data_IF_961705082912
#
_entry.id   IF_961705082912
#
_cell.length_a   1.000
_cell.length_b   1.000
_cell.length_c   1.000
_cell.angle_alpha   90.00
_cell.angle_beta   90.00
_cell.angle_gamma   90.00
#
_symmetry.space_group_name_H-M   'P 1'
#
loop_
_entity.id
_entity.type
_entity.pdbx_description
1 polymer ?
#
# COMPACT_ATOMS: atom_id res chain seq x y z
N UNK A 1 -34.52 -5.14 17.91
CA UNK A 1 -34.23 -4.52 17.22
C UNK A 1 -34.99 -4.42 15.82
N UNK A 2 -34.98 -3.91 14.38
CA UNK A 2 -35.44 -4.26 13.35
C UNK A 2 -33.84 -5.25 12.59
N UNK A 3 -34.91 -6.43 12.18
CA UNK A 3 -33.71 -7.21 11.30
C UNK A 3 -32.30 -6.96 10.56
N UNK A 4 -33.08 -5.58 9.55
CA UNK A 4 -31.75 -4.93 8.82
C UNK A 4 -30.66 -4.43 9.90
N UNK A 5 -31.20 -3.45 10.75
CA UNK A 5 -29.95 -3.34 11.68
C UNK A 5 -29.50 -4.27 12.55
N UNK A 6 -30.13 -5.65 12.93
CA UNK A 6 -29.33 -6.35 13.58
C UNK A 6 -28.57 -7.48 12.24
N UNK A 7 -28.68 -7.47 11.15
CA UNK A 7 -27.39 -7.99 10.27
C UNK A 7 -26.15 -7.27 10.18
N UNK A 8 -26.25 -5.77 10.31
CA UNK A 8 -25.53 -5.07 9.92
C UNK A 8 -24.31 -5.41 10.77
N UNK A 9 -25.25 -4.80 12.41
CA UNK A 9 -24.10 -5.25 13.81
C UNK A 9 -23.70 -6.70 13.73
N UNK A 10 -24.34 -7.35 13.21
CA UNK A 10 -23.97 -8.77 13.19
C UNK A 10 -22.55 -8.91 12.88
N UNK A 11 -23.04 -8.65 10.99
CA UNK A 11 -21.50 -8.69 10.17
C UNK A 11 -20.17 -7.81 10.72
N UNK A 12 -20.56 -6.68 11.48
CA UNK A 12 -19.62 -5.78 12.31
C UNK A 12 -19.26 -6.49 13.58
N UNK A 13 -19.57 -7.06 14.09
CA UNK A 13 -19.35 -8.11 15.21
C UNK A 13 -17.76 -9.24 15.03
N UNK A 14 -18.90 -10.01 14.47
CA UNK A 14 -18.32 -11.01 13.18
C UNK A 14 -16.77 -11.26 12.57
N UNK A 15 -16.97 -9.98 12.17
CA UNK A 15 -15.49 -9.29 11.23
C UNK A 15 -14.50 -9.22 12.63
N UNK A 16 -14.42 -8.82 13.94
CA UNK A 16 -13.69 -8.51 14.31
C UNK A 16 -13.24 -10.22 15.18
N UNK A 17 -14.18 -11.06 14.66
CA UNK A 17 -13.92 -12.35 15.81
C UNK A 17 -13.14 -13.36 14.56
N UNK A 18 -12.18 -14.31 14.89
CA UNK A 18 -11.45 -15.19 14.33
C UNK A 18 -12.38 -16.65 14.37
N UNK A 19 -13.18 -16.48 15.24
CA UNK A 19 -14.28 -17.71 15.41
C UNK A 19 -15.73 -17.56 16.35
N UNK A 20 -16.35 -17.94 16.33
CA UNK A 20 -18.08 -17.67 17.56
C UNK A 20 -18.64 -18.74 17.05
N UNK A 21 -19.91 -18.79 18.81
CA UNK A 21 -21.30 -19.96 18.27
C UNK A 21 -22.12 -19.20 18.21
N UNK A 22 -23.44 -19.57 17.58
CA UNK A 22 -24.67 -18.85 17.52
C UNK A 22 -25.55 -18.82 18.78
N UNK A 23 -24.64 -19.51 20.08
CA UNK A 23 -25.18 -19.07 21.26
C UNK A 23 -24.59 -18.06 21.98
N UNK A 24 -23.38 -17.24 21.73
CA UNK A 24 -22.29 -16.42 21.76
C UNK A 24 -23.25 -15.11 21.39
N UNK A 25 -23.76 -15.60 20.14
CA UNK A 25 -24.39 -14.45 19.34
C UNK A 25 -25.84 -14.01 19.88
N UNK A 26 -26.70 -15.49 20.05
CA UNK A 26 -27.64 -14.53 20.84
C UNK A 26 -27.91 -14.29 21.63
N UNK A 27 -26.74 -14.31 22.52
CA UNK A 27 -26.40 -13.90 24.28
C UNK A 27 -26.30 -12.10 23.61
N UNK A 28 -25.58 -12.07 22.68
CA UNK A 28 -24.54 -10.89 22.68
C UNK A 28 -26.01 -9.74 21.91
N UNK A 29 -26.77 -10.54 20.76
CA UNK A 29 -27.96 -9.40 20.34
C UNK A 29 -29.06 -10.00 20.86
N UNK A 30 -29.25 -10.40 22.28
CA UNK A 30 -30.67 -10.78 22.94
C UNK A 30 -31.87 -11.36 22.12
N UNK A 31 -31.47 -12.29 21.13
CA UNK A 31 -32.14 -12.97 20.36
C UNK A 31 -32.37 -14.72 20.36
N UNK A 32 -33.22 -15.37 19.92
CA UNK A 32 -32.94 -16.48 20.06
C UNK A 32 -31.88 -17.35 19.23
N UNK A 33 -31.04 -18.43 19.46
CA UNK A 33 -29.91 -19.04 18.58
C UNK A 33 -30.56 -19.48 17.18
N UNK A 34 -32.16 -19.61 16.99
CA UNK A 34 -33.07 -20.02 16.11
C UNK A 34 -33.02 -19.23 14.38
N UNK A 35 -32.66 -17.79 15.30
CA UNK A 35 -32.97 -16.71 14.77
C UNK A 35 -31.29 -16.27 14.60
N UNK A 36 -30.20 -16.46 15.24
CA UNK A 36 -28.89 -16.34 14.82
C UNK A 36 -28.79 -17.29 13.50
N UNK A 37 -29.11 -18.48 13.64
CA UNK A 37 -28.73 -19.32 12.53
C UNK A 37 -29.29 -19.22 11.24
N UNK A 38 -30.99 -18.40 11.16
CA UNK A 38 -31.57 -17.65 10.07
C UNK A 38 -30.34 -16.47 9.61
N UNK A 39 -30.32 -15.78 10.50
CA UNK A 39 -29.05 -14.53 10.13
C UNK A 39 -27.78 -14.80 9.88
N UNK A 40 -27.35 -15.80 10.12
CA UNK A 40 -25.86 -15.96 9.21
C UNK A 40 -26.38 -16.41 8.26
N UNK A 41 -27.40 -17.49 7.99
CA UNK A 41 -27.72 -18.37 6.30
C UNK A 41 -27.99 -17.04 5.59
N UNK A 42 -28.57 -15.86 5.73
CA UNK A 42 -29.18 -14.54 5.13
C UNK A 42 -27.39 -13.74 4.61
N UNK A 43 -26.70 -13.95 6.02
CA UNK A 43 -25.57 -13.29 5.61
C UNK A 43 -24.29 -14.13 4.60
N UNK A 44 -24.36 -15.22 5.02
CA UNK A 44 -23.76 -16.02 3.93
C UNK A 44 -24.25 -16.03 2.26
N UNK A 45 -25.35 -15.61 2.48
CA UNK A 45 -26.25 -15.25 1.26
C UNK A 45 -25.62 -13.82 -0.14
N UNK A 46 -25.25 -13.39 1.35
CA UNK A 46 -24.86 -11.43 0.99
C UNK A 46 -23.52 -11.49 0.98
N UNK A 47 -22.70 -13.16 0.51
CA UNK A 47 -21.61 -13.06 0.33
C UNK A 47 -20.08 -12.94 1.90
N UNK A 48 -20.65 -12.75 3.28
CA UNK A 48 -19.99 -12.88 4.25
C UNK A 48 -19.51 -14.29 4.43
N UNK A 49 -17.90 -13.92 4.07
CA UNK A 49 -16.66 -15.28 4.02
C UNK A 49 -16.91 -16.27 5.82
N UNK A 50 -17.59 -17.21 5.92
CA UNK A 50 -17.36 -17.98 7.09
C UNK A 50 -18.04 -19.50 6.69
N UNK A 51 -17.32 -20.19 7.12
CA UNK A 51 -17.76 -21.84 7.09
C UNK A 51 -18.35 -22.48 8.49
N UNK A 52 -19.14 -22.75 8.57
CA UNK A 52 -20.02 -23.88 9.70
C UNK A 52 -19.42 -24.77 10.06
N UNK A 53 -18.72 -25.52 11.53
CA UNK A 53 -18.11 -26.56 11.93
C UNK A 53 -19.54 -27.37 12.46
N UNK A 54 -19.70 -28.20 12.14
CA UNK A 54 -20.83 -29.59 13.31
C UNK A 54 -20.41 -29.92 14.04
N UNK A 55 -20.44 -29.94 14.85
CA UNK A 55 -19.99 -31.34 15.94
C UNK A 55 -20.04 -30.66 18.12
N UNK A 56 -20.00 -30.85 18.40
CA UNK A 56 -20.16 -30.74 20.24
C UNK A 56 -19.67 -29.23 21.00
N UNK A 57 -18.36 -29.09 19.57
CA UNK A 57 -17.87 -27.36 19.97
C UNK A 57 -18.02 -26.89 18.66
N UNK A 58 -18.76 -27.38 17.71
CA UNK A 58 -19.01 -26.79 16.62
C UNK A 58 -19.44 -25.01 16.71
N UNK A 59 -18.97 -24.11 15.54
CA UNK A 59 -19.24 -22.80 15.41
C UNK A 59 -18.68 -22.33 13.77
N UNK A 60 -18.79 -21.11 14.08
CA UNK A 60 -18.89 -20.73 13.06
C UNK A 60 -17.07 -19.76 12.97
N UNK A 61 -16.54 -19.95 11.66
CA UNK A 61 -15.16 -19.70 11.81
C UNK A 61 -15.27 -18.73 10.49
N UNK A 62 -14.40 -17.17 10.72
CA UNK A 62 -14.40 -16.68 9.47
C UNK A 62 -13.06 -17.14 8.81
N UNK A 63 -13.36 -17.23 7.21
CA UNK A 63 -12.53 -17.23 6.63
C UNK A 63 -11.48 -15.93 6.13
N UNK A 64 -10.36 -16.40 5.92
CA UNK A 64 -8.89 -15.06 6.23
C UNK A 64 -9.10 -14.10 5.39
N UNK A 65 -9.78 -13.50 4.22
CA UNK A 65 -10.73 -12.79 3.74
C UNK A 65 -11.49 -11.91 4.56
N UNK A 66 -11.09 -10.89 5.36
CA UNK A 66 -11.78 -10.14 5.93
C UNK A 66 -12.98 -9.07 5.11
N UNK A 67 -13.99 -9.22 5.52
CA UNK A 67 -15.20 -8.48 4.48
C UNK A 67 -14.98 -7.11 5.50
N UNK A 68 -15.05 -6.07 5.00
CA UNK A 68 -15.43 -4.78 5.63
C UNK A 68 -16.92 -4.74 6.11
N UNK A 69 -17.28 -4.20 7.08
CA UNK A 69 -18.71 -3.86 6.87
C UNK A 69 -19.20 -2.77 5.78
N UNK A 70 -20.76 -2.79 5.49
CA UNK A 70 -20.65 -1.80 4.59
C UNK A 70 -20.74 -0.20 4.92
N UNK A 71 -19.82 0.28 4.18
CA UNK A 71 -19.08 2.17 4.27
C UNK A 71 -19.89 2.89 3.73
N UNK A 72 -20.91 3.75 4.27
CA UNK A 72 -21.80 4.76 3.31
C UNK A 72 -20.45 5.81 3.14
N UNK A 73 -20.25 6.03 1.78
CA UNK A 73 -19.62 7.29 1.06
C UNK A 73 -20.71 7.90 0.56
N UNK A 74 -20.15 9.39 0.88
CA UNK A 74 -20.42 10.58 0.22
C UNK A 74 -19.78 10.68 -1.58
N UNK A 75 -20.77 11.61 -2.01
CA UNK A 75 -20.02 11.50 -3.62
C UNK A 75 -18.57 12.58 -3.32
N UNK A 76 -18.70 13.27 -2.44
CA UNK A 76 -17.23 13.87 -2.51
C UNK A 76 -16.01 13.00 -1.99
N UNK A 77 -16.63 12.15 -0.96
CA UNK A 77 -15.49 11.22 -0.34
C UNK A 77 -14.89 9.87 -1.41
N UNK A 78 -16.18 9.27 -2.42
CA UNK A 78 -16.10 9.02 -3.60
C UNK A 78 -15.19 9.41 -4.38
N UNK A 79 -15.65 10.12 -5.00
CA UNK A 79 -14.50 11.35 -6.24
C UNK A 79 -12.81 11.33 -5.61
N UNK A 80 -12.54 11.71 -4.33
CA UNK A 80 -11.52 11.83 -3.71
C UNK A 80 -11.00 10.69 -3.60
N UNK A 81 -11.33 9.00 -3.80
CA UNK A 81 -10.73 7.79 -4.15
C UNK A 81 -10.61 7.69 -5.70
N UNK A 82 -11.28 8.29 -6.95
CA UNK A 82 -11.49 7.92 -7.97
C UNK A 82 -10.09 9.41 -8.13
N UNK A 83 -9.97 10.41 -7.72
CA UNK A 83 -8.81 11.20 -8.16
C UNK A 83 -7.84 10.71 -7.38
N UNK A 84 -7.12 10.01 -6.37
CA UNK A 84 -5.84 9.43 -6.36
C UNK A 84 -5.77 8.30 -6.65
N UNK A 85 -6.49 7.34 -7.32
CA UNK A 85 -6.34 6.13 -8.26
C UNK A 85 -5.64 6.77 -9.23
N UNK A 86 -6.58 8.10 -10.30
CA UNK A 86 -6.01 8.08 -11.25
C UNK A 86 -4.58 9.02 -11.19
N UNK A 87 -4.48 9.66 -10.39
CA UNK A 87 -2.70 10.46 -10.04
C UNK A 87 -1.64 9.34 -10.50
N UNK A 88 -2.27 8.10 -9.64
CA UNK A 88 -0.98 7.22 -10.21
C UNK A 88 -0.97 6.00 -11.28
N UNK A 89 -1.67 6.76 -12.04
CA UNK A 89 -1.94 6.39 -13.68
C UNK A 89 -1.18 6.32 -14.31
N UNK A 90 0.08 6.99 -14.48
CA UNK A 90 1.64 6.68 -14.92
C UNK A 90 2.28 5.80 -14.63
N UNK A 91 2.18 4.83 -13.25
CA UNK A 91 3.35 3.89 -13.43
C UNK A 91 2.88 2.67 -13.73
N UNK A 92 3.61 1.78 -14.15
CA UNK A 92 3.22 0.48 -15.08
C UNK A 92 2.71 -0.15 -14.33
N UNK A 93 3.11 -0.23 -13.03
CA UNK A 93 2.48 -1.77 -12.01
C UNK A 93 2.50 -0.68 -10.54
N UNK A 94 1.31 -1.51 -9.71
CA UNK A 94 0.83 -0.84 -8.79
C UNK A 94 1.09 -2.24 -7.78
N UNK A 95 1.32 -1.56 -6.13
CA UNK A 95 0.99 -2.32 -5.19
C UNK A 95 -0.67 -3.01 -5.36
N UNK A 96 -1.12 -3.81 -4.77
CA UNK A 96 -2.36 -3.84 -5.01
C UNK A 96 -3.50 -3.58 -6.08
N UNK A 97 -2.68 -3.13 -7.06
CA UNK A 97 -3.06 -2.64 -8.76
C UNK A 97 -4.64 -3.71 -8.92
N UNK A 98 -5.07 -5.08 -8.76
CA UNK A 98 -6.50 -5.65 -9.11
C UNK A 98 -7.32 -5.30 -7.71
N UNK A 99 -6.97 -5.17 -6.93
CA UNK A 99 -7.81 -4.82 -5.50
C UNK A 99 -8.58 -3.11 -5.87
N UNK A 100 -7.32 -2.51 -6.47
CA UNK A 100 -7.78 -1.33 -6.19
C UNK A 100 -8.57 -1.25 -7.38
N UNK A 101 -8.50 -2.21 -9.08
CA UNK A 101 -9.44 -1.71 -10.04
C UNK A 101 -11.10 -2.14 -9.54
N UNK A 102 -10.47 -3.55 -8.50
CA UNK A 102 -11.96 -4.34 -8.05
C UNK A 102 -13.16 -2.81 -7.21
N UNK A 103 -11.80 -2.21 -6.31
CA UNK A 103 -13.15 -1.38 -5.44
C UNK A 103 -13.14 -0.08 -6.57
N UNK A 104 -12.83 0.19 -7.16
CA UNK A 104 -13.14 1.61 -8.54
C UNK A 104 -14.55 0.88 -9.33
N UNK A 105 -14.14 -0.25 -9.75
CA UNK A 105 -15.54 -0.27 -10.08
C UNK A 105 -16.97 -0.96 -9.25
N UNK A 106 -16.89 -1.85 -8.30
CA UNK A 106 -17.72 -1.49 -7.09
C UNK A 106 -18.03 -0.34 -7.44
N UNK A 107 -17.58 1.11 -6.73
CA UNK A 107 -18.15 2.21 -6.71
C UNK A 107 -18.62 2.57 -8.10
N UNK A 108 -17.97 2.98 -9.14
CA UNK A 108 -18.48 3.35 -10.32
C UNK A 108 -19.93 2.57 -10.55
N UNK A 109 -19.91 1.78 -10.46
CA UNK A 109 -21.36 0.87 -10.25
C UNK A 109 -22.52 1.21 -9.70
N UNK A 110 -22.37 1.73 -8.31
CA UNK A 110 -23.17 2.40 -7.86
C UNK A 110 -23.52 3.51 -7.49
N UNK A 111 -22.42 4.14 -8.50
CA UNK A 111 -22.66 5.92 -9.05
C UNK A 111 -24.05 6.37 -9.71
N UNK A 112 -24.75 7.01 -9.54
CA UNK A 112 -25.69 8.17 -10.21
C UNK A 112 -25.35 8.51 -11.71
N UNK A 113 -25.34 8.47 -12.63
CA UNK A 113 -25.13 9.28 -13.87
C UNK A 113 -24.57 10.32 -13.56
N UNK A 114 -24.85 11.38 -13.19
CA UNK A 114 -24.29 12.67 -13.22
C UNK A 114 -23.19 12.51 -12.23
N UNK A 115 -22.56 11.99 -11.10
CA UNK A 115 -21.40 11.81 -11.29
C UNK A 115 -20.28 10.64 -11.79
N UNK A 116 -20.60 9.36 -12.01
CA UNK A 116 -19.97 9.04 -13.41
C UNK A 116 -19.47 10.54 -14.40
N UNK A 117 -20.57 11.10 -14.90
CA UNK A 117 -20.00 11.67 -15.77
C UNK A 117 -19.03 13.21 -15.29
N UNK A 118 -19.30 13.43 -14.12
CA UNK A 118 -18.28 14.30 -13.24
C UNK A 118 -17.10 13.50 -13.40
N UNK A 119 -16.69 12.30 -13.04
CA UNK A 119 -15.02 11.46 -12.92
C UNK A 119 -14.84 11.48 -13.93
N UNK A 120 -15.61 11.58 -15.27
CA UNK A 120 -15.10 10.98 -16.68
C UNK A 120 -14.68 12.29 -17.29
N UNK A 121 -15.14 13.90 -16.75
CA UNK A 121 -14.65 15.20 -17.21
C UNK A 121 -13.83 15.30 -15.98
N UNK A 122 -13.42 15.21 -14.87
CA UNK A 122 -12.19 14.99 -13.78
C UNK A 122 -11.38 14.15 -14.53
N UNK A 123 -11.30 13.54 -14.92
CA UNK A 123 -10.18 12.41 -15.34
C UNK A 123 -9.48 13.16 -17.35
N UNK A 124 -10.33 13.94 -17.60
CA UNK A 124 -9.93 15.22 -18.64
C UNK A 124 -9.43 16.33 -18.48
N UNK A 125 -9.32 16.66 -17.05
CA UNK A 125 -8.69 17.94 -16.76
C UNK A 125 -8.13 17.68 -16.09
N UNK A 126 -7.58 16.66 -14.98
CA UNK A 126 -6.79 16.65 -14.00
C UNK A 126 -5.91 15.59 -14.55
N UNK A 127 -4.16 16.01 -14.14
CA UNK A 127 -3.19 14.61 -14.12
C UNK A 127 -1.94 15.64 -13.62
N UNK A 128 -2.05 14.20 -12.75
CA UNK A 128 -0.39 14.35 -12.23
C UNK A 128 1.20 13.51 -12.89
N UNK A 129 2.03 14.70 -13.63
CA UNK A 129 2.90 13.85 -14.39
C UNK A 129 3.67 13.77 -14.08
N UNK A 130 4.37 12.16 -13.69
CA UNK A 130 5.02 11.57 -14.17
C UNK A 130 5.81 11.64 -14.83
N UNK A 131 7.46 11.06 -14.99
CA UNK A 131 8.19 10.30 -16.38
C UNK A 131 7.46 9.06 -16.52
N UNK A 132 6.74 9.00 -17.50
CA UNK A 132 6.54 7.39 -18.22
C UNK A 132 7.69 6.56 -17.94
N UNK A 133 7.69 5.19 -17.66
CA UNK A 133 8.25 4.21 -17.45
C UNK A 133 7.41 3.02 -18.00
N UNK A 134 8.62 2.53 -18.92
CA UNK A 134 7.31 0.67 -19.33
C UNK A 134 7.98 -0.13 -18.62
N UNK A 135 8.98 0.16 -17.36
CA UNK A 135 9.78 -0.90 -16.97
C UNK A 135 8.65 -1.46 -15.82
N UNK A 136 8.60 -2.98 -16.22
CA UNK A 136 7.56 -4.08 -14.95
C UNK A 136 8.51 -4.06 -13.89
N UNK A 137 7.41 -4.49 -12.96
CA UNK A 137 7.96 -3.96 -11.31
C UNK A 137 6.99 -4.92 -10.58
N UNK A 138 6.77 -6.72 -10.89
CA UNK A 138 5.99 -7.68 -10.45
C UNK A 138 5.88 -7.60 -9.03
N UNK A 139 6.49 -7.31 -8.34
CA UNK A 139 7.42 -7.63 -7.11
C UNK A 139 6.72 -6.90 -6.12
N UNK A 140 6.26 -5.68 -6.57
CA UNK A 140 5.89 -4.51 -5.35
C UNK A 140 5.19 -5.18 -4.24
N UNK A 141 3.89 -6.12 -4.52
CA UNK A 141 3.19 -6.55 -3.19
C UNK A 141 4.34 -7.01 -2.32
N UNK A 142 4.96 -8.26 -2.90
CA UNK A 142 5.41 -9.03 -2.41
C UNK A 142 6.47 -8.82 -1.10
N UNK A 143 7.05 -7.23 -1.79
CA UNK A 143 8.32 -6.54 -1.21
C UNK A 143 7.71 -5.59 0.13
N UNK A 144 6.48 -5.13 -0.24
CA UNK A 144 5.74 -4.05 0.59
C UNK A 144 5.09 -5.66 1.62
N UNK A 145 4.82 -6.68 1.37
CA UNK A 145 4.31 -7.61 2.55
C UNK A 145 5.64 -7.94 3.60
N UNK A 146 6.87 -8.49 2.72
CA UNK A 146 7.64 -8.46 3.50
C UNK A 146 8.30 -6.96 4.10
N UNK A 147 8.48 -5.87 3.52
CA UNK A 147 8.59 -4.94 4.35
C UNK A 147 7.64 -4.49 6.19
N UNK A 148 6.29 -5.08 5.75
CA UNK A 148 5.50 -4.62 6.73
C UNK A 148 5.56 -6.23 7.69
N UNK A 149 5.48 -7.22 7.34
CA UNK A 149 6.15 -8.33 8.53
C UNK A 149 7.54 -8.29 8.60
N UNK A 150 8.29 -7.11 8.51
CA UNK A 150 9.90 -7.51 8.55
C UNK A 150 10.72 -9.17 8.41
N UNK A 151 10.36 -9.72 7.36
CA UNK A 151 10.61 -10.55 6.54
C UNK A 151 11.67 -10.40 5.73
N UNK A 152 12.87 -11.14 5.64
CA UNK A 152 13.57 -11.16 4.14
C UNK A 152 13.36 -12.35 3.29
N UNK A 153 13.90 -11.60 2.18
CA UNK A 153 13.47 -11.86 0.77
C UNK A 153 14.78 -12.32 0.25
N UNK A 154 14.94 -13.53 -0.39
CA UNK A 154 15.96 -13.41 -1.29
C UNK A 154 15.77 -12.98 -2.93
N UNK A 155 16.34 -12.01 -3.67
CA UNK A 155 15.93 -11.38 -4.71
C UNK A 155 17.53 -11.53 -5.61
N UNK A 156 16.84 -11.75 -6.96
CA UNK A 156 17.74 -11.85 -8.11
C UNK A 156 17.93 -10.32 -8.50
N UNK A 157 19.14 -9.65 -8.34
CA UNK A 157 19.45 -8.19 -8.49
C UNK A 157 20.01 -7.94 -9.75
N UNK A 158 19.64 -6.95 -11.10
CA UNK A 158 20.53 -6.70 -12.00
C UNK A 158 20.85 -5.70 -11.92
N UNK A 159 21.88 -5.32 -11.60
CA UNK A 159 23.27 -3.85 -11.82
C UNK A 159 23.39 -4.18 -12.85
N UNK A 160 24.29 -2.86 -13.28
CA UNK A 160 24.76 -2.36 -14.85
C UNK A 160 26.20 -3.37 -15.13
N UNK A 161 26.32 -4.32 -14.43
CA UNK A 161 27.81 -5.07 -14.99
C UNK A 161 26.95 -6.42 -14.03
N UNK A 162 26.58 -6.81 -13.35
CA UNK A 162 25.93 -8.40 -12.42
C UNK A 162 24.52 -8.43 -12.45
N UNK A 163 24.25 -9.85 -12.43
CA UNK A 163 22.93 -10.40 -12.44
C UNK A 163 23.70 -10.75 -10.91
N UNK A 164 23.04 -10.75 -9.47
CA UNK A 164 23.23 -11.14 -8.66
C UNK A 164 22.43 -11.51 -7.54
N UNK A 165 22.08 -12.52 -6.90
CA UNK A 165 21.22 -13.28 -5.92
C UNK A 165 21.91 -12.54 -4.29
N UNK A 166 20.71 -11.85 -3.67
CA UNK A 166 20.68 -11.19 -2.81
C UNK A 166 19.81 -11.52 -1.62
N UNK A 167 20.48 -11.85 -0.14
CA UNK A 167 19.13 -12.12 1.19
C UNK A 167 19.10 -10.08 1.30
N UNK A 168 18.17 -9.89 1.44
CA UNK A 168 17.73 -8.51 1.90
C UNK A 168 16.41 -8.41 2.57
N UNK A 169 16.22 -7.69 3.39
CA UNK A 169 15.04 -7.28 4.85
C UNK A 169 14.67 -5.81 3.84
N UNK A 170 13.45 -6.01 3.04
CA UNK A 170 12.85 -4.47 2.81
C UNK A 170 12.20 -3.97 4.20
N UNK A 171 12.66 -2.33 3.84
CA UNK A 171 12.10 -1.52 4.78
C UNK A 171 10.96 -0.94 4.55
N UNK A 172 10.55 -1.02 2.90
CA UNK A 172 9.48 -0.33 2.52
C UNK A 172 9.76 -0.33 0.92
N UNK A 173 8.69 0.57 0.21
CA UNK A 173 8.76 0.62 -0.87
C UNK A 173 8.33 2.20 -1.54
N UNK A 174 8.96 3.03 -2.11
CA UNK A 174 8.43 4.24 -2.51
C UNK A 174 8.50 4.52 -4.06
N UNK A 175 7.88 5.62 -4.51
CA UNK A 175 7.98 5.89 -6.32
C UNK A 175 8.72 7.33 -5.81
N UNK A 176 9.56 7.04 -6.99
CA UNK A 176 10.19 8.84 -7.76
C UNK A 176 10.61 8.51 -8.80
N UNK A 177 10.03 9.99 -9.68
CA UNK A 177 10.57 9.89 -11.06
C UNK A 177 10.25 8.78 -11.85
N UNK A 178 9.06 8.52 -11.63
CA UNK A 178 8.30 7.31 -12.30
C UNK A 178 9.03 5.66 -11.88
N UNK A 179 9.79 5.53 -11.35
CA UNK A 179 10.57 4.56 -11.17
C UNK A 179 9.54 4.08 -9.28
N UNK A 180 10.05 2.92 -9.02
CA UNK A 180 10.05 2.22 -7.67
C UNK A 180 11.32 1.69 -7.11
N UNK A 181 11.32 1.94 -6.29
CA UNK A 181 12.53 1.80 -5.05
C UNK A 181 12.13 1.31 -4.06
N UNK A 182 13.01 0.22 -3.52
CA UNK A 182 12.82 -0.51 -1.85
C UNK A 182 14.32 -0.47 -1.18
N UNK A 183 13.75 0.42 -0.46
CA UNK A 183 15.54 0.70 0.72
C UNK A 183 15.23 -0.54 1.17
N UNK A 184 16.26 -1.69 1.37
CA UNK A 184 16.76 -2.35 2.17
C UNK A 184 17.68 -2.84 2.69
N UNK A 185 17.75 -3.49 3.51
CA UNK A 185 18.88 -3.82 4.28
C UNK A 185 20.02 -5.02 3.86
N UNK A 186 20.81 -5.16 3.20
CA UNK A 186 21.41 -6.10 2.65
C UNK A 186 22.62 -6.75 3.08
N UNK A 187 22.16 -8.26 3.68
CA UNK A 187 23.36 -8.96 4.56
C UNK A 187 24.07 -8.88 3.94
N UNK A 188 24.39 -9.26 2.64
CA UNK A 188 26.05 -9.12 1.77
C UNK A 188 26.42 -8.26 1.93
N UNK A 189 26.18 -6.91 2.17
CA UNK A 189 26.63 -5.76 2.43
C UNK A 189 27.08 -5.26 3.58
N UNK A 190 25.94 -5.87 4.70
CA UNK A 190 25.71 -5.64 5.93
C UNK A 190 25.17 -4.21 6.21
N UNK A 191 24.58 -3.32 5.42
CA UNK A 191 24.09 -2.10 4.97
C UNK A 191 22.83 -2.08 4.47
N UNK A 192 22.00 -0.89 4.59
CA UNK A 192 20.97 -0.43 4.09
C UNK A 192 21.35 0.06 2.51
N UNK A 193 20.68 -0.79 1.51
CA UNK A 193 20.93 -0.03 -0.15
C UNK A 193 19.33 -0.18 -0.66
N UNK A 194 19.73 1.34 -1.67
CA UNK A 194 18.74 1.67 -2.35
C UNK A 194 18.56 0.42 -3.53
N UNK A 195 17.59 -0.19 -3.80
CA UNK A 195 17.16 -1.15 -4.86
C UNK A 195 16.13 -0.50 -5.71
N UNK A 196 16.36 -0.34 -7.04
CA UNK A 196 15.36 -0.11 -8.23
C UNK A 196 14.23 -1.19 -7.99
N UNK A 197 13.25 -1.30 -7.69
CA UNK A 197 12.32 -1.98 -8.25
C UNK A 197 12.09 -2.91 -9.73
N UNK A 198 12.88 -2.06 -10.67
CA UNK A 198 12.71 -2.57 -12.27
C UNK A 198 13.87 -3.47 -12.03
N UNK A 199 15.37 -3.33 -11.65
CA UNK A 199 15.72 -4.48 -11.68
C UNK A 199 15.94 -5.73 -11.15
N UNK A 200 14.71 -5.67 -10.53
CA UNK A 200 14.91 -7.02 -9.97
C UNK A 200 14.15 -8.58 -10.34
N UNK A 201 14.80 -9.15 -10.72
CA UNK A 201 14.02 -10.69 -11.86
C UNK A 201 13.50 -11.93 -11.38
N UNK A 202 13.43 -11.74 -9.69
CA UNK A 202 13.06 -12.83 -9.53
C UNK A 202 13.03 -12.21 -7.57
N UNK A 203 11.89 -12.75 -6.71
CA UNK A 203 11.84 -12.59 -5.31
C UNK A 203 11.35 -13.47 -4.87
N UNK A 204 11.87 -14.01 -3.44
CA UNK A 204 11.23 -15.49 -2.89
C UNK A 204 11.61 -14.96 -1.65
N UNK A 205 10.23 -15.30 -0.42
CA UNK A 205 11.01 -15.25 0.96
C UNK A 205 12.28 -16.11 1.41
N UNK A 206 12.82 -15.43 1.99
CA UNK A 206 14.33 -16.40 2.48
C UNK A 206 13.72 -16.56 3.97
N UNK A 207 14.65 -18.27 4.58
CA UNK A 207 14.49 -18.82 6.18
C UNK A 207 15.17 -17.69 6.51
N UNK A 208 16.21 -16.90 6.12
CA UNK A 208 17.18 -16.04 6.63
C UNK A 208 16.03 -15.03 8.32
N UNK A 209 16.98 -15.40 9.08
CA UNK A 209 16.55 -14.23 10.19
C UNK A 209 16.86 -12.97 10.01
N UNK A 210 15.42 -12.69 10.69
CA UNK A 210 15.45 -11.01 10.56
C UNK A 210 16.34 -10.27 11.18
N UNK A 211 16.51 -9.34 11.27
CA UNK A 211 17.10 -8.20 12.21
C UNK A 211 16.17 -7.17 12.54
N UNK A 212 16.18 -6.60 13.65
CA UNK A 212 15.11 -5.38 14.00
C UNK A 212 15.56 -4.03 13.06
N UNK A 213 14.34 -3.97 12.49
CA UNK A 213 14.29 -2.76 11.71
C UNK A 213 12.90 -2.05 12.32
N UNK A 214 12.07 -2.23 12.86
CA UNK A 214 11.09 -1.29 13.45
C UNK A 214 11.14 -0.21 13.37
N UNK A 215 11.95 0.53 13.76
CA UNK A 215 12.33 2.13 14.08
C UNK A 215 12.82 2.44 12.41
N UNK A 216 13.41 1.52 11.55
CA UNK A 216 13.58 2.23 10.20
C UNK A 216 12.22 2.23 9.46
N UNK A 217 12.13 3.23 8.67
CA UNK A 217 11.10 3.39 7.82
C UNK A 217 11.35 4.27 6.46
N UNK A 218 10.43 4.33 5.62
CA UNK A 218 10.72 5.15 4.25
C UNK A 218 11.01 6.30 4.16
N UNK A 219 10.92 7.24 5.61
CA UNK A 219 10.85 8.84 5.92
C UNK A 219 11.99 8.53 6.67
N UNK A 220 12.80 7.71 7.00
CA UNK A 220 14.24 8.09 7.93
C UNK A 220 15.42 6.95 7.56
N UNK A 221 15.37 5.95 6.40
CA UNK A 221 16.25 5.00 6.30
C UNK A 221 17.66 5.48 5.43
N UNK A 222 17.69 6.89 5.47
CA UNK A 222 18.94 7.34 4.58
C UNK A 222 19.84 7.65 5.66
N UNK A 223 19.44 8.12 6.82
CA UNK A 223 20.26 8.32 8.58
C UNK A 223 20.86 7.14 8.94
N UNK A 224 19.91 5.70 8.38
CA UNK A 224 20.90 4.57 9.32
C UNK A 224 21.83 3.93 8.28
N UNK A 225 22.45 4.99 6.86
CA UNK A 225 23.22 4.55 5.75
C UNK A 225 24.58 4.56 6.49
N UNK A 226 25.35 4.15 6.61
CA UNK A 226 26.90 4.31 7.32
C UNK A 226 27.52 4.90 5.52
N UNK A 227 28.06 5.92 5.91
CA UNK A 227 28.76 6.88 5.07
C UNK A 227 30.42 6.01 4.44
N UNK A 228 30.05 5.69 3.45
CA UNK A 228 31.36 4.86 2.86
C UNK A 228 31.97 5.88 2.37
N UNK A 229 32.09 6.58 2.01
CA UNK A 229 32.46 7.69 0.49
C UNK A 229 32.55 9.01 2.04
N UNK A 230 33.98 9.67 1.71
CA UNK A 230 33.67 11.02 2.31
C UNK A 230 32.82 11.89 1.83
N UNK A 231 32.41 12.29 2.52
CA UNK A 231 31.84 13.58 1.97
C UNK A 231 31.98 14.35 1.52
N UNK A 232 31.83 14.42 -0.13
CA UNK A 232 32.56 16.33 -0.85
C UNK A 232 31.35 17.06 -0.85
N UNK A 233 31.77 18.25 -0.59
CA UNK A 233 30.90 19.62 -0.23
C UNK A 233 31.38 20.18 -1.67
N UNK A 234 30.01 20.29 -2.19
CA UNK A 234 30.45 21.25 -3.53
C UNK A 234 29.38 22.71 -3.67
N UNK A 235 30.35 23.35 -3.64
CA UNK A 235 29.94 24.72 -3.45
C UNK A 235 29.70 25.56 -5.22
N UNK A 236 28.76 26.26 -5.51
CA UNK A 236 28.40 26.48 -6.84
C UNK A 236 28.15 27.78 -6.80
N UNK A 237 28.10 28.84 -7.00
CA UNK A 237 27.22 30.28 -7.44
C UNK A 237 26.70 30.36 -8.77
N UNK A 238 25.26 30.32 -8.20
CA UNK A 238 23.80 30.39 -9.41
C UNK A 238 24.03 31.46 -9.60
N UNK A 239 23.07 32.17 -11.17
CA UNK A 239 22.44 32.83 -11.60
C UNK A 239 20.90 32.50 -11.06
N UNK A 240 20.28 33.95 -11.08
CA UNK A 240 19.11 34.02 -10.42
C UNK A 240 17.67 32.91 -11.28
N UNK A 241 18.56 32.58 -12.40
CA UNK A 241 18.14 31.23 -13.15
C UNK A 241 18.15 30.08 -12.64
N UNK A 242 19.43 29.63 -12.57
CA UNK A 242 20.04 28.45 -11.88
C UNK A 242 19.56 28.42 -10.44
N UNK A 243 19.16 29.50 -9.07
CA UNK A 243 18.14 28.99 -8.87
C UNK A 243 16.93 28.80 -8.44
N UNK A 244 16.38 29.48 -9.48
CA UNK A 244 14.95 29.18 -10.08
C UNK A 244 14.52 27.45 -10.20
N UNK A 245 15.69 27.16 -11.22
CA UNK A 245 15.62 25.80 -11.75
C UNK A 245 16.16 24.64 -10.56
N UNK A 246 17.46 24.99 -9.70
CA UNK A 246 17.14 24.18 -8.84
C UNK A 246 16.18 24.03 -7.41
N UNK A 247 15.19 24.83 -7.14
CA UNK A 247 14.42 25.11 -6.84
C UNK A 247 12.97 24.41 -7.42
N UNK A 248 13.03 24.12 -8.93
CA UNK A 248 12.24 23.71 -9.08
C UNK A 248 12.30 21.81 -9.25
N UNK A 249 13.38 21.63 -8.94
CA UNK A 249 13.86 20.20 -9.15
C UNK A 249 13.94 19.51 -7.96
N UNK A 250 13.15 18.34 -7.90
CA UNK A 250 13.43 17.70 -6.35
C UNK A 250 14.36 17.19 -5.67
N UNK A 251 15.65 17.78 -5.26
CA UNK A 251 16.39 17.27 -4.55
C UNK A 251 15.83 16.44 -2.84
N UNK A 252 17.01 15.95 -2.74
CA UNK A 252 16.31 15.93 -0.65
C UNK A 252 16.69 16.80 0.03
N UNK A 253 16.21 17.38 1.10
CA UNK A 253 16.69 18.24 1.68
C UNK A 253 17.77 18.42 2.18
N UNK A 254 18.41 17.06 2.47
CA UNK A 254 20.14 17.34 3.17
C UNK A 254 20.74 17.45 1.91
N UNK A 255 20.36 17.27 0.85
CA UNK A 255 21.45 17.27 -0.06
C UNK A 255 21.72 18.56 -1.26
N UNK A 256 20.85 18.93 -0.93
CA UNK A 256 20.48 20.51 -1.52
C UNK A 256 20.26 21.76 -0.62
N UNK A 257 21.47 23.18 -0.27
CA UNK A 257 21.10 24.01 0.79
C UNK A 257 21.23 25.24 -0.32
N UNK A 258 20.00 25.91 -0.70
CA UNK A 258 20.60 27.34 -1.30
C UNK A 258 20.16 27.99 -0.56
N UNK A 259 20.80 29.45 -0.26
CA UNK A 259 21.29 30.79 0.05
C UNK A 259 20.94 31.49 -0.84
N UNK A 260 19.79 32.12 -1.20
CA UNK A 260 19.50 33.05 -1.75
C UNK A 260 20.03 34.55 -1.50
N UNK A 261 20.89 35.04 -2.13
CA UNK A 261 20.97 36.75 -2.00
C UNK A 261 20.13 37.57 -2.60
N UNK A 262 20.59 39.02 -2.17
CA UNK A 262 19.23 40.01 -2.52
C UNK A 262 18.84 40.22 -4.09
N UNK A 263 19.54 39.89 -4.68
CA UNK A 263 20.05 39.67 -6.14
C UNK A 263 19.31 38.75 -6.81
N UNK A 264 18.75 37.23 -5.95
CA UNK A 264 18.68 36.55 -6.53
C UNK A 264 18.61 35.70 -6.90
N UNK A 265 20.32 35.96 -6.74
CA UNK A 265 21.72 34.77 -7.15
C UNK A 265 21.78 33.93 -5.86
N UNK A 266 22.64 32.92 -6.19
CA UNK A 266 22.61 31.98 -5.17
C UNK A 266 23.96 31.10 -4.96
#
# INVERSE_FOLDING_TARGET
MAKSKRLIEMMIAINKKKSFNAKELASEFGVSTRTIVRDMQELSALGVPFYSEVGQHGGYTMLNERMLPPVAFTEGEALAVFFASHALRHYADLPFEAETDSVLRKFYAYMSEDIRDRIDRMRARFDLVTPMRRASTPYLSLLLDAAIDQKVVRMEYESKRHKQSRDVQPIGIYASNGFWYCPAYCFHRRDIRLFRCDRIKSVELSERKAIDLTQVHTGNWESYIEEESPAFELHVELTATGVQRCESEMWPAHKLQIHVREDGTG
#
